data_IF_295616940302
#
_entry.id   IF_295616940302
#
_cell.length_a   1.000
_cell.length_b   1.000
_cell.length_c   1.000
_cell.angle_alpha   90.00
_cell.angle_beta   90.00
_cell.angle_gamma   90.00
#
_symmetry.space_group_name_H-M   'P 1'
#
loop_
_entity.id
_entity.type
_entity.pdbx_description
1 polymer ?
#
# COMPACT_ATOMS: atom_id res chain seq x y z
N UNK A 1 26.99 9.08 -3.35
CA UNK A 1 26.96 9.26 -2.27
C UNK A 1 25.99 8.32 -1.40
N UNK A 2 26.22 8.02 -0.12
CA UNK A 2 25.60 6.65 0.30
C UNK A 2 24.67 7.31 1.84
N UNK A 3 23.46 6.44 1.53
CA UNK A 3 22.31 6.55 2.36
C UNK A 3 22.52 5.39 3.49
N UNK A 4 22.11 5.60 4.33
CA UNK A 4 22.14 4.26 5.49
C UNK A 4 20.91 4.57 6.14
N UNK A 5 20.55 3.02 6.68
CA UNK A 5 19.22 3.65 7.87
C UNK A 5 18.05 2.38 7.19
N UNK A 6 16.93 2.85 8.27
CA UNK A 6 16.00 1.59 8.50
C UNK A 6 14.67 1.76 7.20
N UNK A 7 14.65 1.19 6.57
CA UNK A 7 13.78 0.90 5.35
C UNK A 7 12.26 0.81 6.67
N UNK A 8 11.43 2.03 5.65
CA UNK A 8 9.88 2.17 6.12
C UNK A 8 9.54 2.08 4.55
N UNK A 9 8.25 1.84 4.71
CA UNK A 9 7.32 2.03 3.24
C UNK A 9 7.84 3.50 2.93
N UNK A 10 8.03 3.78 1.67
CA UNK A 10 8.42 4.80 0.85
C UNK A 10 7.09 5.96 0.62
N UNK A 11 7.37 7.44 0.84
CA UNK A 11 6.36 8.12 1.19
C UNK A 11 6.41 8.43 -0.08
N UNK A 12 4.82 9.08 -0.32
CA UNK A 12 4.70 9.62 -1.90
C UNK A 12 3.90 10.61 -1.79
N UNK A 13 4.21 11.49 -2.66
CA UNK A 13 3.44 12.72 -3.49
C UNK A 13 2.34 12.53 -4.67
N UNK A 14 1.41 12.86 -4.51
CA UNK A 14 0.34 12.58 -5.58
C UNK A 14 1.10 13.69 -6.90
N UNK A 15 2.17 13.54 -7.73
CA UNK A 15 2.35 14.22 -8.60
C UNK A 15 2.01 13.55 -10.19
N UNK A 16 2.61 13.74 -11.18
CA UNK A 16 2.32 13.40 -12.51
C UNK A 16 3.82 13.80 -13.39
N UNK A 17 4.79 12.50 -12.90
CA UNK A 17 4.68 10.83 -12.36
C UNK A 17 4.50 11.60 -10.72
N UNK A 18 4.03 10.29 -10.32
CA UNK A 18 4.29 10.26 -8.59
C UNK A 18 5.84 10.19 -8.10
N UNK A 19 5.74 11.03 -7.13
CA UNK A 19 7.44 11.28 -6.19
C UNK A 19 6.90 10.60 -5.24
N UNK A 20 8.46 9.60 -5.08
CA UNK A 20 8.49 8.54 -4.25
C UNK A 20 9.90 8.79 -3.00
N UNK A 21 9.73 8.84 -1.98
CA UNK A 21 10.98 9.05 -1.02
C UNK A 21 11.20 8.19 -0.04
N UNK A 22 12.32 7.60 0.17
CA UNK A 22 13.15 6.90 1.37
C UNK A 22 13.43 7.78 2.62
N UNK A 23 12.43 7.81 3.30
CA UNK A 23 12.84 8.67 4.55
C UNK A 23 13.55 7.90 5.58
N UNK A 24 15.23 8.53 5.75
CA UNK A 24 16.08 7.88 7.00
C UNK A 24 15.89 8.87 8.49
N UNK A 25 16.31 8.47 9.51
CA UNK A 25 16.12 9.33 10.65
C UNK A 25 17.00 10.53 10.27
N UNK A 26 17.72 10.92 9.59
CA UNK A 26 19.24 11.66 9.52
C UNK A 26 18.74 12.57 7.77
N UNK A 27 18.39 11.60 6.83
CA UNK A 27 18.21 12.24 5.46
C UNK A 27 17.22 11.69 5.06
N UNK A 28 16.88 12.24 3.62
CA UNK A 28 16.48 11.92 2.69
C UNK A 28 16.64 11.57 1.68
N UNK A 29 15.87 10.77 0.61
CA UNK A 29 16.06 10.40 -0.63
C UNK A 29 15.04 10.14 -1.58
N UNK A 30 14.87 11.46 -2.49
CA UNK A 30 13.92 11.64 -3.42
C UNK A 30 14.41 10.21 -4.45
N UNK A 31 13.96 8.93 -4.63
CA UNK A 31 13.85 8.22 -5.50
C UNK A 31 14.07 7.76 -6.74
N UNK A 32 12.98 8.98 -7.33
CA UNK A 32 12.84 9.40 -8.93
C UNK A 32 14.28 10.08 -9.35
N UNK A 33 14.87 10.63 -8.53
CA UNK A 33 15.93 11.45 -9.21
C UNK A 33 17.03 9.96 -9.22
N UNK A 34 17.14 8.58 -9.16
CA UNK A 34 17.78 8.17 -9.32
C UNK A 34 17.50 7.39 -10.70
N UNK A 35 16.41 7.31 -11.48
CA UNK A 35 15.91 6.76 -12.43
C UNK A 35 17.01 6.69 -13.81
N UNK A 36 17.31 5.98 -13.89
CA UNK A 36 18.24 5.43 -15.07
C UNK A 36 19.47 5.44 -14.63
N UNK A 37 20.18 5.02 -13.43
CA UNK A 37 21.32 5.56 -12.47
C UNK A 37 21.64 3.85 -11.79
N UNK A 38 22.73 3.73 -11.67
CA UNK A 38 23.26 2.19 -10.88
C UNK A 38 22.98 2.68 -9.43
N UNK A 39 22.50 1.84 -8.79
CA UNK A 39 22.27 1.57 -7.27
C UNK A 39 22.36 0.44 -7.18
N UNK A 40 23.67 0.21 -5.88
CA UNK A 40 23.74 -0.52 -4.72
C UNK A 40 22.99 -0.54 -3.67
N UNK A 41 22.22 -2.06 -3.13
CA UNK A 41 21.54 -1.85 -2.17
C UNK A 41 22.61 -2.70 -1.19
N UNK A 42 23.30 -2.74 0.10
CA UNK A 42 23.46 -3.89 1.22
C UNK A 42 22.42 -3.59 2.23
N UNK A 43 22.27 -4.94 2.37
CA UNK A 43 21.81 -4.59 3.75
C UNK A 43 23.02 -5.10 4.93
N UNK A 44 22.40 -4.62 6.03
CA UNK A 44 23.64 -4.22 7.02
C UNK A 44 22.99 -5.12 8.44
N UNK A 45 21.67 -5.50 8.27
CA UNK A 45 20.67 -6.12 9.65
C UNK A 45 19.60 -5.94 9.73
N UNK A 46 18.94 -5.69 11.29
CA UNK A 46 17.80 -5.22 11.29
C UNK A 46 17.21 -4.46 12.54
N UNK A 47 16.22 -3.40 12.02
CA UNK A 47 15.94 -2.53 13.39
C UNK A 47 14.43 -2.44 13.32
N UNK A 48 13.67 -2.85 14.44
CA UNK A 48 12.33 -3.60 14.70
C UNK A 48 11.73 -1.49 14.62
N UNK A 49 10.31 -1.15 13.70
CA UNK A 49 9.94 0.08 13.81
C UNK A 49 9.06 0.36 15.16
N UNK A 50 8.93 -0.61 15.77
CA UNK A 50 8.66 -0.23 17.16
C UNK A 50 9.10 0.01 18.16
N UNK A 51 9.95 -0.89 18.41
CA UNK A 51 10.80 -0.74 19.80
C UNK A 51 12.68 -0.30 19.39
N UNK A 52 12.99 0.06 18.01
CA UNK A 52 13.88 0.30 17.54
C UNK A 52 15.20 -0.74 18.07
N UNK A 53 15.22 -1.85 18.80
CA UNK A 53 16.32 -2.95 18.76
C UNK A 53 16.11 -3.50 17.47
N UNK A 54 17.69 -3.79 17.44
CA UNK A 54 18.29 -4.69 16.38
C UNK A 54 17.95 -5.81 16.50
N UNK A 55 17.17 -6.48 15.84
CA UNK A 55 16.06 -8.11 15.94
C UNK A 55 15.39 -7.84 14.94
N UNK A 56 15.44 -9.59 14.31
CA UNK A 56 15.07 -9.47 13.14
C UNK A 56 13.30 -9.30 12.97
N UNK A 57 13.50 -8.62 11.95
CA UNK A 57 11.69 -8.72 11.44
C UNK A 57 11.23 -9.89 11.43
N UNK A 58 9.75 -9.73 12.15
CA UNK A 58 8.93 -10.97 11.86
C UNK A 58 7.93 -10.29 10.84
N UNK A 59 7.24 -9.26 11.12
CA UNK A 59 6.66 -8.81 9.85
C UNK A 59 6.01 -7.09 10.15
N UNK A 60 5.71 -6.61 9.01
CA UNK A 60 5.34 -5.16 8.97
C UNK A 60 6.35 -4.38 10.03
N UNK A 61 7.39 -4.71 9.23
CA UNK A 61 8.38 -3.91 10.15
C UNK A 61 8.71 -4.56 11.71
N UNK A 62 7.79 -5.16 12.17
CA UNK A 62 8.41 -5.30 13.76
C UNK A 62 8.99 -6.94 14.19
N UNK A 63 9.31 -7.03 15.16
CA UNK A 63 10.06 -8.20 15.69
C UNK A 63 8.87 -8.66 16.52
N UNK A 64 9.48 -10.20 16.42
CA UNK A 64 8.24 -11.01 17.25
C UNK A 64 7.24 -10.42 18.35
N UNK A 65 8.04 -10.02 19.51
CA UNK A 65 7.05 -9.87 20.38
C UNK A 65 6.39 -8.29 20.66
N UNK A 66 6.54 -7.51 19.75
CA UNK A 66 6.11 -6.00 19.14
C UNK A 66 5.21 -6.41 18.29
N UNK A 67 5.12 -7.34 17.46
CA UNK A 67 3.88 -7.58 16.46
C UNK A 67 2.84 -8.25 17.15
N UNK A 68 3.03 -9.04 18.29
CA UNK A 68 1.81 -9.89 19.18
C UNK A 68 1.59 -9.14 19.84
N UNK A 69 2.35 -8.22 20.16
CA UNK A 69 1.51 -7.14 21.82
C UNK A 69 0.89 -5.84 21.24
N UNK A 70 1.14 -5.36 19.90
CA UNK A 70 0.36 -4.40 19.51
C UNK A 70 -1.13 -4.19 18.83
N UNK A 71 -1.46 -3.43 19.44
CA UNK A 71 -3.16 -3.22 19.11
C UNK A 71 -3.21 -2.61 17.81
N UNK A 72 -2.05 -2.15 17.00
CA UNK A 72 -1.98 -2.20 15.51
C UNK A 72 -2.00 -3.39 14.81
N UNK A 73 -2.23 -4.53 14.99
CA UNK A 73 -2.52 -5.59 14.19
C UNK A 73 -3.47 -6.87 14.91
N UNK A 74 -4.77 -6.06 15.47
CA UNK A 74 -5.79 -6.51 15.85
C UNK A 74 -6.71 -7.05 14.34
N UNK A 75 -7.66 -8.25 14.88
CA UNK A 75 -8.08 -8.39 13.65
C UNK A 75 -8.91 -7.98 12.51
N UNK A 76 -9.49 -6.86 13.33
CA UNK A 76 -9.94 -5.47 12.30
C UNK A 76 -9.40 -5.01 11.41
N UNK A 77 -8.17 -5.34 11.37
CA UNK A 77 -6.88 -4.73 10.38
C UNK A 77 -7.39 -5.63 8.61
N UNK A 78 -7.50 -6.66 8.98
CA UNK A 78 -7.42 -7.50 7.82
C UNK A 78 -8.84 -7.44 7.41
N UNK A 79 -9.83 -7.70 8.62
CA UNK A 79 -11.45 -7.88 8.39
C UNK A 79 -12.08 -6.59 9.08
N UNK A 80 -12.16 -5.67 7.92
CA UNK A 80 -12.78 -4.11 8.97
C UNK A 80 -14.38 -4.31 9.45
N UNK A 81 -14.84 -5.46 8.79
CA UNK A 81 -16.22 -6.03 9.50
C UNK A 81 -16.24 -6.55 10.81
N UNK A 82 -15.50 -6.86 11.71
CA UNK A 82 -15.20 -7.33 12.95
C UNK A 82 -15.03 -6.13 13.89
N UNK A 83 -14.85 -5.04 13.35
CA UNK A 83 -14.71 -3.80 13.97
C UNK A 83 -16.23 -3.54 15.16
N UNK A 84 -15.71 -3.75 16.25
CA UNK A 84 -16.73 -3.55 17.38
C UNK A 84 -16.58 -2.48 17.91
N UNK A 85 -15.15 -1.41 18.57
CA UNK A 85 -15.35 0.10 18.87
C UNK A 85 -16.33 0.66 18.45
N UNK A 86 -17.29 0.69 17.37
CA UNK A 86 -18.60 1.49 17.61
C UNK A 86 -19.69 1.04 18.40
N UNK A 87 -19.43 0.17 19.24
CA UNK A 87 -20.62 -0.52 20.13
C UNK A 87 -19.28 -0.10 21.71
N UNK A 88 -18.21 0.22 21.76
CA UNK A 88 -17.74 0.67 22.85
C UNK A 88 -17.33 -1.02 23.43
N UNK A 89 -16.95 -1.83 22.29
CA UNK A 89 -15.98 -3.07 22.82
C UNK A 89 -14.62 -3.72 22.19
N UNK A 90 -13.84 -3.25 23.11
CA UNK A 90 -12.38 -3.70 22.73
C UNK A 90 -12.29 -4.84 22.06
N UNK A 91 -11.60 -5.28 21.06
CA UNK A 91 -10.75 -6.47 20.80
C UNK A 91 -9.66 -6.02 21.39
N UNK A 92 -8.52 -5.31 21.81
CA UNK A 92 -7.13 -5.07 22.36
C UNK A 92 -7.28 -4.16 23.24
N UNK A 93 -7.18 -2.81 22.36
CA UNK A 93 -7.02 -1.73 23.25
C UNK A 93 -8.39 -0.48 22.79
N UNK A 94 -9.48 -0.38 23.26
CA UNK A 94 -10.75 0.50 22.72
C UNK A 94 -9.74 2.43 22.38
N UNK A 95 -9.10 2.39 23.24
CA UNK A 95 -8.85 3.90 22.89
C UNK A 95 -8.20 4.12 21.59
N UNK A 96 -7.14 3.09 21.99
CA UNK A 96 -6.47 3.08 19.96
C UNK A 96 -7.07 2.80 19.06
N UNK A 97 -8.12 1.89 19.20
CA UNK A 97 -9.24 1.20 18.41
C UNK A 97 -10.35 2.57 17.92
N UNK A 98 -10.74 2.90 18.88
CA UNK A 98 -11.34 3.90 18.50
C UNK A 98 -11.14 5.26 17.67
N UNK A 99 -9.66 5.71 17.79
CA UNK A 99 -9.34 6.48 17.46
C UNK A 99 -9.03 5.94 15.96
N UNK A 100 -8.63 4.55 15.59
CA UNK A 100 -8.44 4.23 14.72
C UNK A 100 -9.74 3.97 13.09
N UNK A 101 -10.88 3.29 14.23
CA UNK A 101 -11.94 2.73 13.31
C UNK A 101 -12.84 3.74 13.47
N UNK A 102 -13.35 4.57 14.42
CA UNK A 102 -14.48 5.83 14.44
C UNK A 102 -13.70 7.12 13.65
N UNK A 103 -13.37 6.85 12.31
CA UNK A 103 -13.60 8.39 11.54
C UNK A 103 -13.89 7.59 10.25
N UNK A 104 -13.87 8.77 9.40
CA UNK A 104 -14.13 9.03 7.89
C UNK A 104 -13.26 7.68 7.50
N UNK A 105 -13.99 6.58 6.68
CA UNK A 105 -13.23 5.32 5.77
C UNK A 105 -14.07 5.41 4.67
N UNK A 106 -13.22 5.35 3.61
CA UNK A 106 -13.55 5.01 2.31
C UNK A 106 -13.61 3.73 1.66
N UNK A 107 -14.72 3.17 0.90
CA UNK A 107 -14.48 2.09 -0.02
C UNK A 107 -14.91 2.51 -1.13
N UNK A 108 -13.35 1.72 -2.04
CA UNK A 108 -12.92 2.14 -3.42
C UNK A 108 -12.92 0.92 -4.63
N UNK A 109 -13.15 1.68 -5.54
CA UNK A 109 -12.44 0.48 -6.83
C UNK A 109 -10.98 1.11 -7.09
N UNK A 110 -10.28 -0.31 -7.53
CA UNK A 110 -8.69 0.19 -7.98
C UNK A 110 -8.27 -0.75 -9.05
N UNK A 111 -7.82 -0.25 -9.94
CA UNK A 111 -7.81 -0.70 -11.36
C UNK A 111 -5.77 -0.46 -11.43
N UNK A 112 -5.30 -1.67 -10.92
CA UNK A 112 -3.93 -2.18 -11.32
C UNK A 112 -3.31 -2.82 -11.97
N UNK A 113 -4.36 -3.87 -12.11
CA UNK A 113 -3.86 -5.48 -12.63
C UNK A 113 -5.46 -5.57 -13.78
N UNK A 114 -6.02 -5.84 -12.60
CA UNK A 114 -7.77 -6.18 -12.37
C UNK A 114 -8.35 -5.07 -11.95
N UNK A 115 -9.75 -5.02 -11.67
CA UNK A 115 -10.20 -3.84 -10.73
C UNK A 115 -10.35 -5.32 -9.51
N UNK A 116 -10.52 -4.14 -8.41
CA UNK A 116 -10.49 -4.49 -6.79
C UNK A 116 -11.34 -3.82 -6.22
N UNK A 117 -11.89 -4.04 -5.17
CA UNK A 117 -12.60 -3.15 -4.07
C UNK A 117 -11.39 -3.18 -2.86
N UNK A 118 -11.42 -2.07 -2.08
CA UNK A 118 -10.45 -2.06 -1.08
C UNK A 118 -11.29 -0.91 0.02
N UNK A 119 -10.24 -0.60 1.52
CA UNK A 119 -11.02 -0.09 2.12
C UNK A 119 -9.75 0.56 2.55
N UNK A 120 -9.85 2.20 2.60
CA UNK A 120 -8.98 2.57 3.54
C UNK A 120 -9.55 4.07 4.22
N UNK A 121 -8.81 4.40 5.43
CA UNK A 121 -9.23 5.78 5.92
C UNK A 121 -9.21 6.95 5.13
N UNK A 122 -9.75 8.09 4.91
CA UNK A 122 -10.05 9.21 4.38
C UNK A 122 -8.87 9.98 4.62
N UNK A 123 -7.90 9.95 5.31
CA UNK A 123 -6.40 10.82 5.52
C UNK A 123 -5.53 9.66 4.77
N UNK A 124 -5.64 8.92 4.24
CA UNK A 124 -4.42 7.65 3.70
C UNK A 124 -4.98 7.62 1.80
N UNK A 125 -5.87 8.86 1.29
CA UNK A 125 -6.07 8.73 0.00
C UNK A 125 -5.24 10.42 -0.35
N UNK A 126 -4.51 10.56 -1.62
CA UNK A 126 -4.83 8.66 -2.13
C UNK A 126 -3.85 8.07 -2.26
N UNK A 127 -2.73 8.45 -1.05
CA UNK A 127 -1.54 7.75 -0.74
C UNK A 127 -1.89 5.92 -1.19
N UNK A 128 -2.94 5.37 -0.37
CA UNK A 128 -3.09 3.84 -0.50
C UNK A 128 -2.85 3.68 -1.53
N UNK A 129 -4.33 4.11 -2.54
CA UNK A 129 -3.68 3.33 -4.37
C UNK A 129 -3.02 3.72 -4.86
N UNK A 130 -1.96 4.68 -4.34
CA UNK A 130 -0.66 5.08 -5.13
C UNK A 130 0.04 3.41 -4.42
N UNK A 131 0.01 3.09 -3.38
CA UNK A 131 1.19 1.90 -2.33
C UNK A 131 0.62 0.86 -3.40
N UNK A 132 -0.57 0.47 -3.93
CA UNK A 132 -1.11 -0.69 -4.11
C UNK A 132 -0.32 -0.91 -5.58
N UNK A 133 -0.06 0.43 -6.30
CA UNK A 133 0.07 0.39 -7.97
C UNK A 133 -1.05 0.40 -8.41
N UNK A 134 -2.10 0.91 -8.18
CA UNK A 134 -3.35 1.44 -8.93
C UNK A 134 -3.33 2.06 -10.52
N UNK A 135 -3.38 2.45 -11.67
CA UNK A 135 -3.46 3.02 -12.25
C UNK A 135 -4.71 4.40 -12.35
N UNK A 136 -5.57 3.52 -11.72
CA UNK A 136 -6.90 4.50 -11.75
C UNK A 136 -7.40 3.83 -10.55
N UNK A 137 -8.69 4.70 -9.71
CA UNK A 137 -8.86 4.55 -8.40
C UNK A 137 -10.28 5.31 -8.80
N UNK A 138 -11.50 4.98 -8.57
CA UNK A 138 -12.49 5.97 -7.62
C UNK A 138 -13.06 5.12 -6.66
N UNK A 139 -13.96 6.01 -5.77
CA UNK A 139 -14.80 5.83 -4.16
C UNK A 139 -16.25 5.72 -4.81
N UNK A 140 -16.28 4.56 -4.15
CA UNK A 140 -17.92 3.78 -4.14
C UNK A 140 -18.36 4.79 -2.54
N UNK A 141 -17.98 4.91 -1.86
CA UNK A 141 -18.77 5.26 -0.59
C UNK A 141 -17.61 6.09 0.65
N UNK A 142 -18.22 6.93 1.00
CA UNK A 142 -17.70 7.56 2.26
C UNK A 142 -17.89 7.36 3.65
N UNK A 143 -18.44 6.42 5.00
CA UNK A 143 -18.69 6.22 5.75
C UNK A 143 -17.92 6.59 6.93
N UNK A 144 -18.53 6.87 8.21
CA UNK A 144 -18.06 7.66 9.87
C UNK A 144 -17.27 6.39 10.42
N UNK A 145 -16.75 5.23 10.16
CA UNK A 145 -16.31 4.20 10.65
C UNK A 145 -15.87 3.33 10.36
N UNK A 146 -15.10 2.28 10.70
CA UNK A 146 -14.84 1.05 9.68
C UNK A 146 -15.40 -0.13 9.51
N UNK A 147 -16.50 -0.31 10.24
CA UNK A 147 -17.37 -1.16 10.61
C UNK A 147 -18.32 -1.22 9.11
N UNK A 148 -19.03 0.31 8.78
CA UNK A 148 -19.94 0.30 7.74
C UNK A 148 -19.11 0.05 6.42
N UNK A 149 -17.56 0.68 6.39
CA UNK A 149 -16.93 0.61 5.16
C UNK A 149 -16.31 -1.40 5.22
N UNK A 150 -16.43 -1.77 6.16
CA UNK A 150 -16.13 -3.30 5.93
C UNK A 150 -17.24 -3.90 5.46
N UNK A 151 -18.24 -4.24 6.03
CA UNK A 151 -19.52 -4.96 5.60
C UNK A 151 -19.82 -4.05 4.03
N UNK A 152 -19.75 -3.42 3.68
CA UNK A 152 -19.49 -2.80 2.83
C UNK A 152 -18.41 -3.56 1.18
N UNK A 153 -17.30 -3.76 1.42
CA UNK A 153 -16.21 -4.34 1.44
C UNK A 153 -16.75 -5.91 0.92
N UNK A 154 -17.31 -6.41 2.00
CA UNK A 154 -17.30 -7.86 2.02
C UNK A 154 -19.14 -8.23 1.37
N UNK A 155 -19.49 -7.01 1.22
CA UNK A 155 -20.27 -7.34 0.26
C UNK A 155 -19.91 -7.24 -0.92
N UNK A 156 -19.22 -6.36 -1.88
CA UNK A 156 -18.47 -6.72 -2.96
C UNK A 156 -17.62 -7.30 -2.96
N UNK A 157 -16.92 -8.09 -1.98
CA UNK A 157 -15.41 -9.00 -2.49
C UNK A 157 -16.11 -10.24 -3.39
N UNK A 158 -17.36 -10.48 -3.34
CA UNK A 158 -18.01 -11.95 -4.23
C UNK A 158 -17.92 -11.37 -5.69
N UNK A 159 -18.05 -10.05 -5.63
CA UNK A 159 -17.99 -9.63 -7.26
C UNK A 159 -16.37 -8.86 -7.69
N UNK A 160 -15.59 -8.82 -7.35
CA UNK A 160 -13.76 -8.34 -7.81
C UNK A 160 -13.18 -9.48 -6.86
N UNK A 161 -11.70 -9.27 -7.33
CA UNK A 161 -10.91 -9.40 -7.23
C UNK A 161 -10.12 -9.27 -5.74
N UNK A 162 -10.05 -10.29 -4.58
CA UNK A 162 -9.37 -10.26 -3.52
C UNK A 162 -7.86 -9.70 -3.06
N UNK A 163 -7.12 -9.70 -4.31
CA UNK A 163 -5.78 -9.26 -4.22
C UNK A 163 -4.64 -9.17 -5.46
N UNK A 164 -4.47 -7.81 -5.58
CA UNK A 164 -3.68 -7.32 -6.69
C UNK A 164 -2.47 -8.58 -7.27
N UNK A 165 -2.44 -8.72 -8.40
CA UNK A 165 -1.49 -9.63 -8.75
C UNK A 165 -0.88 -8.73 -9.14
N UNK A 166 0.64 -8.31 -7.93
CA UNK A 166 2.07 -7.76 -8.42
C UNK A 166 2.74 -8.19 -9.81
N UNK A 167 2.42 -9.12 -10.49
CA UNK A 167 3.29 -9.69 -11.12
C UNK A 167 2.93 -8.60 -12.29
N UNK A 168 1.31 -8.85 -13.01
CA UNK A 168 0.96 -8.05 -13.64
C UNK A 168 0.77 -6.64 -13.91
N UNK A 169 0.69 -5.74 -12.47
CA UNK A 169 0.72 -4.77 -12.16
C UNK A 169 2.18 -4.50 -12.48
N UNK A 170 3.29 -4.82 -12.16
CA UNK A 170 4.97 -4.40 -12.77
C UNK A 170 5.17 -4.68 -14.02
N UNK A 171 4.55 -5.54 -14.63
CA UNK A 171 4.86 -5.73 -15.73
C UNK A 171 3.91 -4.75 -17.12
N UNK A 172 3.06 -4.24 -16.21
CA UNK A 172 1.83 -3.03 -16.85
C UNK A 172 0.68 -4.01 -17.39
N UNK A 173 0.53 -5.27 -17.55
CA UNK A 173 -0.85 -5.55 -18.08
C UNK A 173 -2.05 -5.67 -16.78
N UNK A 174 -2.53 -4.44 -18.07
CA UNK A 174 -3.61 -3.59 -17.23
C UNK A 174 -4.93 -4.13 -18.20
N UNK A 175 -5.64 -4.58 -17.49
CA UNK A 175 -7.45 -4.52 -17.82
C UNK A 175 -7.99 -3.45 -18.44
N UNK A 176 -8.46 -3.28 -19.55
CA UNK A 176 -9.15 -1.92 -20.05
C UNK A 176 -10.61 -1.92 -19.04
N UNK A 177 -10.72 -1.16 -18.39
CA UNK A 177 -12.19 -1.10 -17.56
C UNK A 177 -12.22 0.32 -16.86
N UNK A 178 -14.04 0.44 -17.33
CA UNK A 178 -14.28 1.91 -17.05
C UNK A 178 -15.24 1.81 -15.65
N UNK A 179 -13.92 2.55 -14.97
CA UNK A 179 -14.25 2.39 -13.99
C UNK A 179 -15.81 2.96 -12.63
N UNK A 180 -16.11 4.19 -13.62
CA UNK A 180 -17.02 4.88 -13.20
C UNK A 180 -18.79 4.12 -13.74
N UNK A 181 -18.51 3.62 -14.91
CA UNK A 181 -19.63 2.56 -14.77
C UNK A 181 -19.60 1.40 -14.24
N UNK A 182 -18.53 0.38 -13.68
CA UNK A 182 -18.16 -0.17 -12.87
C UNK A 182 -18.66 0.19 -11.12
N UNK A 183 -18.59 1.70 -11.10
CA UNK A 183 -19.30 1.67 -9.94
C UNK A 183 -20.44 2.25 -9.55
N UNK A 184 -21.37 1.98 -10.72
CA UNK A 184 -22.61 2.80 -11.04
C UNK A 184 -23.46 1.54 -10.58
N UNK A 185 -23.30 0.15 -11.29
CA UNK A 185 -23.78 -1.19 -10.92
C UNK A 185 -23.39 -1.61 -9.82
N UNK A 186 -22.70 -0.94 -8.70
CA UNK A 186 -22.70 -1.21 -7.28
C UNK A 186 -23.93 -0.58 -6.34
N UNK A 187 -24.41 0.10 -6.63
CA UNK A 187 -25.33 0.78 -6.04
C UNK A 187 -26.44 -0.25 -5.59
N UNK A 188 -27.09 -1.25 -6.11
CA UNK A 188 -27.91 -2.16 -5.89
C UNK A 188 -26.94 -3.49 -4.85
N UNK A 189 -26.22 -3.56 -4.84
CA UNK A 189 -24.88 -4.22 -4.63
C UNK A 189 -24.57 -4.05 -3.07
N UNK A 190 -24.60 -2.82 -2.64
CA UNK A 190 -24.01 -2.61 -1.26
C UNK A 190 -25.66 -2.51 -0.44
N UNK A 191 -24.85 -2.85 1.20
CA UNK A 191 -25.78 -2.68 2.10
C UNK A 191 -26.47 -1.92 2.69
N UNK A 192 -28.27 -2.19 3.37
CA UNK A 192 -28.62 -0.72 3.13
C UNK A 192 -28.62 0.41 4.00
N UNK A 193 -28.13 0.20 4.98
CA UNK A 193 -27.53 0.81 6.25
C UNK A 193 -26.16 1.49 5.24
N UNK A 194 -25.79 1.06 4.59
CA UNK A 194 -24.80 2.20 3.24
C UNK A 194 -25.03 3.09 2.47
N UNK A 195 -26.21 2.59 1.91
CA UNK A 195 -26.93 3.24 0.98
C UNK A 195 -27.00 4.49 0.70
N UNK A 196 -27.14 5.73 1.57
CA UNK A 196 -27.22 7.19 1.79
C UNK A 196 -25.62 7.92 1.62
N UNK A 197 -24.68 7.00 1.98
CA UNK A 197 -22.98 7.20 1.60
C UNK A 197 -22.73 6.85 0.22
N UNK A 198 -23.39 6.09 -0.47
CA UNK A 198 -23.04 6.20 -1.91
C UNK A 198 -22.68 7.08 -2.88
N UNK A 199 -21.56 7.06 -3.79
CA UNK A 199 -21.60 8.49 -4.71
C UNK A 199 -22.03 7.82 -6.34
N UNK A 200 -23.13 8.53 -6.49
CA UNK A 200 -23.67 8.01 -7.33
C UNK A 200 -23.53 8.77 -8.89
N UNK A 201 -23.24 10.55 -7.76
CA UNK A 201 -22.74 11.67 -9.27
C UNK A 201 -21.30 12.56 -8.96
N UNK A 202 -20.53 11.66 -8.04
CA UNK A 202 -19.09 12.30 -7.74
C UNK A 202 -18.09 11.82 -9.19
N UNK A 203 -17.23 13.01 -9.22
CA UNK A 203 -16.38 12.87 -10.19
C UNK A 203 -14.87 12.95 -9.66
N UNK A 204 -15.01 11.68 -9.20
CA UNK A 204 -13.69 11.64 -8.35
C UNK A 204 -12.46 10.57 -9.00
N UNK A 205 -12.22 10.18 -10.33
CA UNK A 205 -12.01 9.36 -10.77
C UNK A 205 -10.04 9.81 -10.80
N UNK A 206 -9.53 9.00 -10.53
CA UNK A 206 -7.43 9.71 -9.70
C UNK A 206 -7.35 8.51 -10.78
N UNK A 207 -6.64 9.17 -12.01
CA UNK A 207 -5.68 8.38 -12.74
C UNK A 207 -3.94 8.91 -12.18
N UNK A 208 -3.28 7.32 -12.07
CA UNK A 208 -2.04 7.58 -11.39
C UNK A 208 -0.93 7.45 -12.70
N UNK A 209 -0.07 8.41 -12.92
CA UNK A 209 1.09 7.92 -13.57
C UNK A 209 2.23 7.97 -12.80
N UNK A 210 3.21 6.71 -13.02
CA UNK A 210 4.19 6.09 -12.19
C UNK A 210 5.20 6.59 -13.17
N UNK A 211 6.56 6.85 -12.56
CA UNK A 211 8.04 7.03 -12.80
C UNK A 211 8.41 5.82 -13.25
N UNK A 212 8.22 5.44 -14.33
CA UNK A 212 8.62 3.92 -14.90
C UNK A 212 8.89 4.60 -16.59
N UNK A 213 10.39 4.14 -16.45
CA UNK A 213 10.85 4.47 -17.94
C UNK A 213 10.77 3.79 -19.15
N UNK A 214 10.79 2.25 -18.09
CA UNK A 214 9.97 0.74 -19.43
C UNK A 214 10.20 -0.22 -18.38
N UNK A 215 8.57 -0.62 -18.77
CA UNK A 215 7.67 -2.14 -17.64
C UNK A 215 8.30 -2.90 -18.30
N UNK A 216 9.11 -4.30 -17.42
CA UNK A 216 9.64 -5.09 -17.73
C UNK A 216 8.87 -6.27 -18.37
N UNK A 217 8.97 -6.87 -19.18
CA UNK A 217 8.25 -8.60 -19.60
C UNK A 217 8.02 -9.67 -18.91
N UNK A 218 8.67 -9.83 -17.96
CA UNK A 218 8.85 -10.50 -16.45
C UNK A 218 9.85 -9.83 -15.39
N UNK A 219 9.33 -10.07 -14.23
CA UNK A 219 9.74 -9.42 -12.97
C UNK A 219 10.38 -10.53 -12.22
N UNK A 220 11.00 -10.62 -11.51
CA UNK A 220 11.99 -11.67 -10.45
C UNK A 220 12.07 -10.86 -9.27
N UNK A 221 11.70 -11.09 -7.66
CA UNK A 221 11.73 -10.35 -6.56
C UNK A 221 13.07 -10.70 -6.23
N UNK A 222 13.63 -9.37 -5.64
CA UNK A 222 15.00 -9.58 -4.71
C UNK A 222 14.54 -10.03 -3.23
N UNK A 223 15.54 -10.49 -3.03
CA UNK A 223 15.38 -10.82 -0.99
C UNK A 223 16.60 -10.87 -1.19
N UNK A 224 16.88 -9.33 -0.03
CA UNK A 224 18.10 -9.56 0.90
C UNK A 224 18.72 -10.60 1.89
N UNK A 225 17.83 -11.52 2.19
CA UNK A 225 18.23 -12.46 3.30
C UNK A 225 19.09 -13.57 2.61
N UNK A 226 18.56 -13.67 1.35
CA UNK A 226 19.68 -14.57 0.08
C UNK A 226 20.60 -13.83 -0.74
N UNK A 227 20.32 -12.39 -1.28
CA UNK A 227 21.32 -11.55 -1.93
C UNK A 227 21.64 -10.61 -0.88
N UNK A 228 22.10 -10.31 0.17
CA UNK A 228 22.70 -9.03 0.66
C UNK A 228 23.37 -8.01 0.19
N UNK A 229 23.73 -8.23 -1.09
CA UNK A 229 24.13 -6.63 -1.48
C UNK A 229 23.68 -7.31 -3.00
N UNK A 230 23.18 -6.04 -3.66
CA UNK A 230 22.59 -6.45 -4.57
C UNK A 230 22.75 -4.88 -5.67
N UNK A 231 23.24 -4.73 -7.29
CA UNK A 231 23.58 -3.40 -7.32
C UNK A 231 23.08 -4.33 -9.13
N UNK A 232 21.78 -2.53 -9.51
CA UNK A 232 21.34 -2.71 -10.49
C UNK A 232 21.11 -1.29 -10.89
N UNK A 233 20.55 -1.19 -12.49
CA UNK A 233 19.87 0.30 -12.84
C UNK A 233 18.53 0.32 -12.62
N UNK A 234 18.23 1.19 -11.55
CA UNK A 234 16.72 1.64 -11.50
C UNK A 234 15.97 1.75 -12.98
N UNK A 235 14.95 1.09 -13.56
CA UNK A 235 14.05 1.42 -14.66
C UNK A 235 13.02 2.00 -14.46
N UNK A 236 12.31 2.32 -13.27
CA UNK A 236 11.16 2.56 -12.49
C UNK A 236 10.82 2.41 -11.49
N UNK A 237 10.10 3.21 -10.48
CA UNK A 237 9.25 2.98 -9.78
C UNK A 237 7.69 2.93 -9.39
N UNK A 238 6.62 1.54 -9.13
CA UNK A 238 5.46 1.68 -8.85
C UNK A 238 4.57 0.96 -7.77
N UNK A 239 3.87 1.23 -6.90
CA UNK A 239 3.41 0.99 -5.75
C UNK A 239 4.82 1.08 -4.70
N UNK A 240 4.95 0.48 -3.86
CA UNK A 240 6.17 0.45 -3.45
C UNK A 240 7.30 -0.98 -3.74
N UNK A 241 7.73 -0.73 -5.22
CA UNK A 241 8.69 -1.35 -6.02
C UNK A 241 9.44 -0.58 -6.53
N UNK A 242 10.38 -0.71 -6.62
CA UNK A 242 12.08 -0.54 -6.91
C UNK A 242 11.62 -1.29 -8.49
N UNK A 243 12.18 -0.80 -9.64
CA UNK A 243 12.31 -1.75 -10.65
C UNK A 243 13.42 -1.63 -11.03
N UNK A 244 13.92 -2.91 -11.92
CA UNK A 244 15.34 -2.65 -12.40
C UNK A 244 15.31 -3.09 -13.82
N UNK A 245 16.05 -2.49 -14.82
CA UNK A 245 16.29 -2.75 -15.90
C UNK A 245 16.66 -4.47 -16.70
N UNK A 246 17.32 -5.27 -15.22
CA UNK A 246 16.97 -6.52 -15.68
C UNK A 246 16.01 -7.60 -15.47
N UNK A 247 15.26 -6.93 -14.97
CA UNK A 247 13.49 -7.22 -14.47
C UNK A 247 13.53 -7.90 -13.35
N UNK A 248 14.84 -7.42 -11.93
CA UNK A 248 14.91 -7.93 -10.97
C UNK A 248 13.87 -6.75 -10.22
N UNK A 249 13.21 -6.23 -9.12
CA UNK A 249 12.16 -6.17 -8.45
C UNK A 249 12.06 -5.70 -6.85
N UNK A 250 12.75 -5.12 -6.13
CA UNK A 250 12.97 -4.95 -4.99
C UNK A 250 11.37 -3.91 -4.35
N UNK A 251 10.92 -4.86 -3.58
CA UNK A 251 9.56 -4.44 -2.69
C UNK A 251 9.97 -3.60 -1.16
N UNK A 252 10.29 -2.31 -0.62
CA UNK A 252 9.96 -1.80 -0.10
C UNK A 252 9.49 -1.93 1.24
N UNK A 253 8.12 -2.27 1.14
CA UNK A 253 7.02 -2.17 2.09
C UNK A 253 7.22 -3.70 2.18
N UNK A 254 7.64 -4.62 2.12
CA UNK A 254 7.81 -5.76 2.31
C UNK A 254 9.24 -6.24 3.37
N UNK A 255 10.29 -5.24 2.82
CA UNK A 255 11.39 -4.92 3.75
C UNK A 255 11.30 -4.05 4.50
N UNK A 256 10.08 -3.62 5.19
CA UNK A 256 10.47 -2.86 6.06
C UNK A 256 11.21 -3.00 8.19
N UNK A 257 11.68 -2.25 8.24
CA UNK A 257 12.73 -3.11 9.14
C UNK A 257 14.06 -3.36 8.92
N UNK A 258 14.46 -3.40 7.69
CA UNK A 258 15.84 -3.88 7.22
C UNK A 258 16.44 -2.63 6.90
N UNK A 259 17.69 -2.39 7.76
CA UNK A 259 18.70 -1.57 8.12
C UNK A 259 19.26 -1.96 6.32
N UNK A 260 19.48 -1.10 5.78
CA UNK A 260 20.58 -0.84 4.35
C UNK A 260 21.12 0.34 4.05
N UNK A 261 22.34 -0.13 3.50
CA UNK A 261 22.96 0.89 2.59
C UNK A 261 22.72 1.07 1.09
N UNK A 262 22.88 2.19 0.74
CA UNK A 262 22.55 2.97 -0.39
C UNK A 262 23.58 3.44 -1.38
N UNK A 263 23.92 3.03 -1.67
CA UNK A 263 25.23 4.00 -2.29
C UNK A 263 24.66 4.30 -4.74
N UNK A 264 24.74 5.56 -4.49
CA UNK A 264 23.80 6.49 -5.84
C UNK A 264 25.56 7.15 -6.18
#
# INVERSE_FOLDING_TARGET
MTYEGVLKKMQTEFGNPIQYYLVFENSFLNVNQLLNNNIQISFLGYQCLNCGKKRKIFRQGFCYDCFYSSASVGDWIIRPELSTAHLGIADRDLVYEEKVQLQPHIVYLALSSEVKVGVTRKTQMPTRWIDQGANEAITIVEVPNRYLAGITEVALKSHYADKTNWRKMLTNSVEHVDLVKERLKLENLIPSEVQEYFYSQKNDLYEMHYPVLEYPKKVSSLSLDKTPNFEGKLAGIKGQYLIFDNGTVFNIRSSEGYVVSINV
#
